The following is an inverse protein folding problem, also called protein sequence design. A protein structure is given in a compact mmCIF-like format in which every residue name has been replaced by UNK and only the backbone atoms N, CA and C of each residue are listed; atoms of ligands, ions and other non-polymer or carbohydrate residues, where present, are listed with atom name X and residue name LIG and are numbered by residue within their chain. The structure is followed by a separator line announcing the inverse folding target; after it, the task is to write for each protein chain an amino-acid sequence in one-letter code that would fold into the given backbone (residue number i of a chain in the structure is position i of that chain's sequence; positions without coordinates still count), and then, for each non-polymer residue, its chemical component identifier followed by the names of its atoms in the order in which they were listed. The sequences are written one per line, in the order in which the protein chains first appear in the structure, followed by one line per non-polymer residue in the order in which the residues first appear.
data_IF_083314553450
#
_entry.id   IF_083314553450
#
_cell.length_a   1.000
_cell.length_b   1.000
_cell.length_c   1.000
_cell.angle_alpha   90.00
_cell.angle_beta   90.00
_cell.angle_gamma   90.00
#
_symmetry.space_group_name_H-M   'P 1'
#
loop_
_entity.id
_entity.type
_entity.pdbx_description
1 polymer ?
#
# COMPACT_ATOMS: atom_id res chain seq x y z
N UNK A 1 -12.17 29.90 -9.55
CA UNK A 1 -12.48 27.90 -9.42
C UNK A 1 -13.07 27.75 -8.12
N UNK A 2 -14.15 27.19 -7.94
CA UNK A 2 -15.08 27.02 -7.06
C UNK A 2 -14.47 26.01 -5.71
N UNK A 3 -14.58 26.36 -4.38
CA UNK A 3 -14.13 25.43 -3.17
C UNK A 3 -14.38 24.47 -3.27
N UNK A 4 -15.05 23.42 -4.04
CA UNK A 4 -15.07 21.83 -4.50
C UNK A 4 -14.25 21.39 -5.61
N UNK A 5 -14.20 22.70 -6.59
CA UNK A 5 -13.03 22.44 -7.47
C UNK A 5 -11.52 22.28 -6.99
N UNK A 6 -10.96 23.36 -5.96
CA UNK A 6 -10.17 23.17 -5.65
C UNK A 6 -9.46 22.07 -4.04
N UNK A 7 -10.83 21.60 -3.73
CA UNK A 7 -10.61 20.40 -2.54
C UNK A 7 -10.20 19.21 -3.65
N UNK A 8 -10.84 19.26 -4.83
CA UNK A 8 -11.02 17.88 -5.82
C UNK A 8 -9.40 18.09 -6.63
N UNK A 9 -8.89 19.06 -6.98
CA UNK A 9 -7.73 18.72 -7.67
C UNK A 9 -5.88 18.67 -6.52
N UNK A 10 -6.55 19.54 -4.95
CA UNK A 10 -5.84 19.05 -3.76
C UNK A 10 -6.00 17.63 -3.39
N UNK A 11 -6.85 16.84 -3.39
CA UNK A 11 -6.85 15.43 -3.49
C UNK A 11 -6.41 14.56 -4.80
N UNK A 12 -6.98 15.05 -5.52
CA UNK A 12 -6.16 14.23 -7.15
C UNK A 12 -4.66 14.22 -7.14
N UNK A 13 -4.25 15.46 -6.62
CA UNK A 13 -2.84 15.97 -6.49
C UNK A 13 -2.44 15.26 -5.27
N UNK A 14 -2.42 15.15 -4.21
CA UNK A 14 -1.85 13.91 -3.34
C UNK A 14 -2.17 12.72 -3.47
N UNK A 15 -2.86 12.12 -4.08
CA UNK A 15 -3.25 10.57 -4.74
C UNK A 15 -2.02 10.64 -5.95
N UNK A 16 -1.95 11.63 -6.76
CA UNK A 16 -0.89 11.28 -7.95
C UNK A 16 0.66 11.45 -6.75
N UNK A 17 0.55 12.26 -5.80
CA UNK A 17 1.97 12.20 -5.51
C UNK A 17 2.34 10.80 -4.49
N UNK A 18 1.19 10.45 -3.81
CA UNK A 18 1.39 8.82 -3.03
C UNK A 18 1.71 7.67 -3.68
N UNK A 19 1.55 7.82 -5.20
CA UNK A 19 1.76 6.90 -6.19
C UNK A 19 2.82 7.00 -6.65
N UNK A 20 3.39 8.21 -6.60
CA UNK A 20 5.02 8.55 -7.00
C UNK A 20 5.74 8.24 -6.34
N UNK A 21 5.27 8.79 -4.81
CA UNK A 21 6.64 7.96 -3.81
C UNK A 21 6.55 6.60 -3.43
N UNK A 22 5.05 5.93 -3.77
CA UNK A 22 4.84 4.50 -4.29
C UNK A 22 6.25 3.72 -5.34
N UNK A 23 5.98 4.26 -6.13
CA UNK A 23 6.63 4.17 -7.50
C UNK A 23 8.49 4.14 -7.39
N UNK A 24 8.91 5.28 -6.57
CA UNK A 24 9.83 6.02 -5.79
C UNK A 24 10.93 5.10 -5.17
N UNK A 25 10.04 5.02 -3.91
CA UNK A 25 10.40 3.57 -2.99
C UNK A 25 10.76 2.60 -3.89
N UNK A 26 9.78 2.07 -4.79
CA UNK A 26 9.56 1.10 -5.70
C UNK A 26 11.09 0.93 -6.41
N UNK A 27 10.83 1.73 -6.93
CA UNK A 27 12.72 1.44 -7.71
C UNK A 27 13.71 1.66 -7.01
N UNK A 28 13.93 2.46 -5.73
CA UNK A 28 15.11 2.29 -4.50
C UNK A 28 15.17 0.96 -4.35
N UNK A 29 13.80 0.12 -3.49
CA UNK A 29 14.15 -1.06 -2.96
C UNK A 29 14.58 -2.55 -4.58
N UNK A 30 13.96 -2.00 -5.60
CA UNK A 30 14.80 -3.00 -6.41
C UNK A 30 16.01 -2.54 -6.79
N UNK A 31 16.88 -1.64 -6.33
CA UNK A 31 18.32 -1.42 -6.94
C UNK A 31 18.80 -1.64 -5.54
N UNK A 32 18.63 -1.76 -4.32
CA UNK A 32 19.43 -2.39 -3.06
C UNK A 32 19.05 -3.74 -3.11
N UNK A 33 18.24 -4.58 -4.07
CA UNK A 33 18.10 -5.72 -4.01
C UNK A 33 18.81 -6.56 -4.89
N UNK A 34 19.14 -5.50 -6.61
CA UNK A 34 19.70 -6.04 -7.52
C UNK A 34 20.93 -6.88 -7.37
N UNK A 35 20.95 -7.72 -8.49
CA UNK A 35 21.77 -8.61 -8.40
C UNK A 35 22.23 -9.69 -6.99
N UNK A 36 21.17 -9.79 -6.05
CA UNK A 36 20.89 -10.65 -4.99
C UNK A 36 19.90 -11.42 -4.46
N UNK A 37 19.13 -11.28 -5.38
CA UNK A 37 17.56 -11.83 -5.66
C UNK A 37 16.75 -11.90 -6.85
N UNK A 38 16.07 -12.51 -7.16
CA UNK A 38 15.34 -12.86 -8.72
C UNK A 38 14.58 -11.43 -8.93
N UNK A 39 13.51 -11.37 -7.77
CA UNK A 39 12.79 -9.88 -7.72
C UNK A 39 12.83 -9.71 -6.10
N UNK A 40 11.90 -8.39 -6.71
CA UNK A 40 11.46 -7.56 -5.00
C UNK A 40 10.80 -8.92 -4.09
N UNK A 41 11.62 -9.16 -2.86
CA UNK A 41 11.15 -10.56 -2.19
C UNK A 41 10.57 -9.48 -1.11
N UNK A 42 9.68 -10.19 -0.07
CA UNK A 42 8.73 -11.13 -0.31
C UNK A 42 7.44 -10.21 -0.93
N UNK A 43 7.41 -8.80 -0.90
CA UNK A 43 6.40 -7.86 -0.96
C UNK A 43 5.51 -8.10 -2.44
N UNK A 44 6.40 -8.61 -3.19
CA UNK A 44 5.52 -8.33 -4.49
C UNK A 44 4.74 -9.88 -5.57
N UNK A 45 5.28 -10.68 -4.95
CA UNK A 45 4.67 -12.21 -5.61
C UNK A 45 4.45 -12.72 -3.92
N UNK A 46 3.17 -13.65 -4.08
CA UNK A 46 2.92 -14.79 -3.50
C UNK A 46 3.74 -15.89 -4.02
N UNK A 47 4.42 -15.92 -4.74
CA UNK A 47 5.04 -17.37 -5.45
C UNK A 47 6.82 -17.81 -4.48
N UNK A 48 7.15 -16.83 -3.95
CA UNK A 48 8.05 -16.86 -2.67
C UNK A 48 7.74 -18.51 -1.70
N UNK A 49 9.06 -19.00 -1.39
CA UNK A 49 8.79 -20.45 -0.84
C UNK A 49 9.43 -20.04 0.63
N UNK A 50 9.08 -20.66 2.00
CA UNK A 50 9.49 -20.70 3.28
C UNK A 50 11.22 -20.32 2.92
N UNK A 51 11.54 -21.41 2.62
CA UNK A 51 13.03 -21.30 2.33
C UNK A 51 13.81 -20.21 1.77
N UNK A 52 13.20 -19.53 1.12
CA UNK A 52 13.64 -18.37 0.74
C UNK A 52 13.36 -17.27 1.60
N UNK A 53 12.35 -17.02 2.24
CA UNK A 53 12.22 -16.18 3.26
C UNK A 53 13.26 -16.69 4.42
N UNK A 54 13.75 -17.74 4.82
CA UNK A 54 14.88 -18.13 5.66
C UNK A 54 16.43 -17.94 4.76
N UNK A 55 16.56 -17.71 3.81
CA UNK A 55 17.83 -17.05 3.15
C UNK A 55 17.25 -15.74 3.07
N UNK A 56 16.82 -15.47 3.04
CA UNK A 56 16.58 -13.80 3.60
C UNK A 56 17.06 -13.40 4.77
N UNK A 57 16.26 -14.15 5.74
CA UNK A 57 16.49 -14.05 7.35
C UNK A 57 18.17 -13.84 7.37
N UNK A 58 18.87 -15.05 7.34
CA UNK A 58 20.55 -15.16 7.43
C UNK A 58 21.21 -14.51 6.60
N UNK A 59 20.77 -13.59 5.65
CA UNK A 59 21.85 -13.04 4.67
C UNK A 59 21.69 -11.33 5.23
N UNK A 60 23.21 -11.10 4.47
CA UNK A 60 23.58 -9.63 4.93
C UNK A 60 22.84 -8.35 4.79
N UNK A 61 21.86 -8.57 3.96
CA UNK A 61 20.60 -7.76 2.97
C UNK A 61 19.42 -7.71 4.35
N UNK A 62 19.31 -8.06 5.35
CA UNK A 62 18.20 -8.43 6.16
C UNK A 62 18.04 -6.96 6.63
N UNK A 63 19.36 -6.55 7.47
CA UNK A 63 19.49 -5.26 7.91
C UNK A 63 18.70 -4.17 7.33
N UNK A 64 19.34 -4.07 5.63
CA UNK A 64 19.22 -3.29 4.48
C UNK A 64 17.96 -3.33 4.28
N UNK A 65 16.75 -4.11 4.63
CA UNK A 65 15.26 -4.36 4.15
C UNK A 65 14.81 -3.70 5.53
N UNK A 66 14.76 -3.89 6.54
CA UNK A 66 14.51 -3.84 7.91
C UNK A 66 14.70 -2.28 7.82
N UNK A 67 15.82 -1.65 7.33
CA UNK A 67 15.75 -0.59 7.80
C UNK A 67 17.03 -0.02 6.29
N UNK A 68 16.38 0.92 5.51
CA UNK A 68 15.10 1.78 5.30
C UNK A 68 13.99 1.17 5.16
N UNK A 69 14.21 0.38 3.88
CA UNK A 69 13.32 0.12 3.02
C UNK A 69 11.75 -0.48 3.88
N UNK A 70 11.58 -1.46 5.02
CA UNK A 70 10.03 -1.53 5.58
C UNK A 70 10.04 -0.30 6.60
N UNK A 71 10.71 -0.17 7.31
CA UNK A 71 10.82 0.91 8.50
C UNK A 71 11.79 2.69 7.63
N UNK A 72 11.71 3.27 7.61
CA UNK A 72 10.61 4.21 7.66
C UNK A 72 10.15 4.29 6.18
N UNK A 73 10.45 3.83 5.07
CA UNK A 73 9.85 4.40 3.86
C UNK A 73 8.74 3.60 3.29
N UNK A 74 8.44 2.51 3.64
CA UNK A 74 6.99 1.41 3.49
C UNK A 74 6.04 1.65 4.47
N UNK A 75 6.23 2.43 5.17
CA UNK A 75 5.20 2.76 6.27
C UNK A 75 4.78 4.19 5.49
N UNK A 76 5.78 5.36 5.57
CA UNK A 76 5.35 6.43 4.42
C UNK A 76 4.69 6.51 3.90
N UNK A 77 4.80 5.36 2.74
CA UNK A 77 4.35 4.73 1.39
C UNK A 77 2.69 5.01 2.04
N UNK A 78 2.38 3.57 3.30
CA UNK A 78 1.16 3.16 3.23
C UNK A 78 0.28 3.96 3.71
N UNK A 79 0.93 4.94 4.34
CA UNK A 79 -0.41 6.26 5.00
C UNK A 79 -0.25 7.03 3.86
N UNK A 80 0.41 7.34 2.78
CA UNK A 80 0.44 7.96 1.85
C UNK A 80 -0.61 7.87 1.17
N UNK A 81 -0.56 6.56 0.65
CA UNK A 81 -1.61 5.96 0.07
C UNK A 81 -3.05 5.85 0.55
N UNK A 82 -3.14 5.48 1.59
CA UNK A 82 -4.11 5.11 2.22
C UNK A 82 -4.79 6.29 2.71
N UNK A 83 -3.97 7.14 3.12
CA UNK A 83 -4.62 8.63 3.54
C UNK A 83 -5.18 9.39 2.49
N UNK A 84 -4.23 9.57 0.99
CA UNK A 84 -4.47 10.45 0.00
C UNK A 84 -6.13 9.60 -0.46
N UNK A 85 -5.97 8.01 -0.69
CA UNK A 85 -6.73 7.43 -1.49
C UNK A 85 -8.45 7.51 -0.55
N UNK A 86 -8.02 7.30 0.51
CA UNK A 86 -9.59 7.54 1.73
C UNK A 86 -9.83 9.17 1.52
N UNK A 87 -9.06 9.67 2.09
CA UNK A 87 -9.39 11.36 1.68
C UNK A 87 -10.42 11.51 0.37
N UNK A 88 -10.26 11.35 -0.66
CA UNK A 88 -10.35 11.35 -1.86
C UNK A 88 -11.18 10.57 -1.86
N UNK A 89 -11.16 9.53 -2.06
CA UNK A 89 -12.95 8.99 -2.52
C UNK A 89 -14.14 9.01 -1.37
N UNK A 90 -13.63 8.85 0.05
CA UNK A 90 -14.72 9.18 0.75
C UNK A 90 -15.20 10.93 0.67
N UNK A 91 -14.48 11.81 -0.07
CA UNK A 91 -14.79 13.05 -0.25
C UNK A 91 -15.74 12.98 -1.62
N UNK A 92 -15.27 12.55 -2.51
CA UNK A 92 -16.22 12.74 -3.75
C UNK A 92 -17.79 11.49 -3.77
N UNK A 93 -17.46 10.76 -2.56
CA UNK A 93 -18.71 9.67 -2.53
C UNK A 93 -19.37 10.67 -1.43
N UNK A 94 -19.47 11.21 -0.79
CA UNK A 94 -20.05 12.36 0.37
C UNK A 94 -21.18 13.07 -0.67
N UNK A 95 -20.15 13.70 -1.76
CA UNK A 95 -20.98 14.11 -2.84
C UNK A 95 -22.11 13.82 -3.72
N UNK A 96 -21.29 12.39 -4.00
CA UNK A 96 -22.36 11.80 -5.32
C UNK A 96 -23.14 10.74 -4.66
N UNK A 97 -22.83 9.91 -3.40
CA UNK A 97 -23.59 9.15 -3.19
C UNK A 97 -23.48 9.06 -1.35
N UNK A 98 -23.46 9.77 -0.60
CA UNK A 98 -23.33 9.96 1.03
C UNK A 98 -23.59 8.56 1.32
N UNK A 99 -24.80 7.83 1.50
CA UNK A 99 -24.73 6.27 2.14
C UNK A 99 -23.76 5.24 2.18
N UNK A 100 -22.61 5.52 0.88
CA UNK A 100 -21.43 4.81 0.57
C UNK A 100 -20.11 5.69 1.37
N UNK A 101 -19.72 6.55 1.57
CA UNK A 101 -18.75 7.60 2.00
C UNK A 101 -18.01 7.02 2.73
N UNK A 102 -18.59 5.95 3.62
CA UNK A 102 -17.65 5.62 5.40
C UNK A 102 -16.66 4.04 4.05
N UNK A 103 -16.97 3.79 3.01
CA UNK A 103 -16.03 2.83 2.33
C UNK A 103 -15.24 3.34 1.66
N UNK A 104 -15.23 4.75 1.69
CA UNK A 104 -14.21 6.13 0.93
C UNK A 104 -12.86 5.54 2.29
N UNK A 105 -13.42 5.66 3.39
CA UNK A 105 -12.43 5.72 4.53
C UNK A 105 -12.04 3.75 5.14
N UNK A 106 -13.00 2.95 5.05
CA UNK A 106 -12.60 1.85 5.61
C UNK A 106 -12.27 0.81 4.67
N UNK A 107 -12.17 0.86 3.07
CA UNK A 107 -11.12 0.15 2.53
C UNK A 107 -9.82 0.16 2.39
N UNK A 108 -9.31 1.77 2.20
CA UNK A 108 -8.05 2.30 2.32
C UNK A 108 -6.99 1.90 3.89
N UNK A 109 -8.75 2.00 5.04
CA UNK A 109 -7.96 1.35 6.52
C UNK A 109 -7.88 0.10 6.45
N UNK A 110 -8.76 -0.69 5.93
CA UNK A 110 -8.53 -2.08 5.68
C UNK A 110 -6.45 -2.49 5.14
N UNK A 111 -6.60 -1.70 4.05
CA UNK A 111 -5.51 -1.97 3.37
C UNK A 111 -4.10 -1.74 4.00
N UNK A 112 -4.36 -0.33 4.95
CA UNK A 112 -3.53 0.22 5.82
C UNK A 112 -3.10 -0.99 6.63
N UNK A 113 -3.70 -1.55 7.65
CA UNK A 113 -4.00 -2.22 8.81
C UNK A 113 -2.93 -3.50 8.09
N UNK A 114 -3.69 -4.24 6.96
CA UNK A 114 -3.14 -5.57 6.77
C UNK A 114 -1.54 -5.18 6.27
N UNK A 115 -0.95 -4.09 5.82
CA UNK A 115 0.08 -3.76 5.11
C UNK A 115 1.24 -3.02 6.31
N UNK A 116 0.53 -2.70 7.72
CA UNK A 116 1.08 -2.55 9.01
C UNK A 116 1.73 -3.85 9.50
N UNK A 117 0.21 -4.74 9.48
CA UNK A 117 0.53 -6.13 10.22
C UNK A 117 1.70 -6.87 9.56
N UNK A 118 1.68 -7.20 8.18
CA UNK A 118 2.62 -7.70 7.31
C UNK A 118 4.25 -7.08 7.68
N UNK A 119 4.45 -5.49 7.43
CA UNK A 119 5.71 -5.36 8.12
C UNK A 119 6.13 -5.64 9.27
N UNK A 120 5.32 -5.45 10.27
CA UNK A 120 5.54 -5.62 11.51
C UNK A 120 6.52 -6.77 11.73
N UNK A 121 5.31 -8.29 11.07
CA UNK A 121 5.85 -9.26 11.09
C UNK A 121 7.04 -9.63 10.82
N UNK A 122 6.92 -9.25 9.45
CA UNK A 122 8.41 -9.12 8.48
C UNK A 122 9.67 -9.05 8.97
N UNK A 123 9.40 -7.71 9.96
CA UNK A 123 10.44 -6.90 10.21
C UNK A 123 10.79 -7.91 11.97
N UNK A 124 9.93 -8.05 12.24
CA UNK A 124 10.43 -9.28 13.63
C UNK A 124 10.76 -10.16 13.13
N UNK A 125 10.71 -11.25 12.16
CA UNK A 125 11.05 -12.30 11.64
C UNK A 125 12.43 -12.29 11.29
N UNK A 126 12.43 -11.15 10.37
CA UNK A 126 14.50 -10.83 10.13
C UNK A 126 14.87 -10.22 11.44
N UNK A 127 14.10 -9.49 12.69
CA UNK A 127 15.46 -9.14 13.29
C UNK A 127 15.51 -10.35 14.44
N UNK A 128 14.20 -11.28 14.61
CA UNK A 128 14.96 -12.70 15.29
C UNK A 128 15.98 -13.36 14.56
N UNK A 129 16.23 -13.53 12.93
CA UNK A 129 17.12 -14.10 13.02
C UNK A 129 17.18 -15.71 12.49
N UNK A 130 15.65 -16.23 12.95
CA UNK A 130 15.20 -17.65 12.61
C UNK A 130 15.25 -17.89 11.39
N UNK A 131 15.80 -19.01 10.86
CA UNK A 131 15.54 -19.27 9.19
C UNK A 131 14.70 -20.28 9.23
N UNK A 132 14.00 -21.24 10.21
CA UNK A 132 13.18 -22.39 10.58
C UNK A 132 11.86 -21.70 10.81
N UNK A 133 11.63 -20.97 12.00
CA UNK A 133 10.70 -19.93 12.36
C UNK A 133 9.92 -18.91 11.27
N UNK A 134 11.04 -18.45 10.38
CA UNK A 134 10.80 -17.76 9.44
C UNK A 134 9.75 -18.94 7.98
N UNK A 135 10.15 -19.58 7.84
CA UNK A 135 10.01 -20.36 6.95
C UNK A 135 8.32 -20.98 7.55
N UNK A 136 8.09 -21.54 8.58
CA UNK A 136 7.06 -21.81 8.80
C UNK A 136 5.99 -20.63 8.95
N UNK A 137 6.64 -19.33 9.50
CA UNK A 137 5.27 -18.36 9.30
C UNK A 137 5.20 -17.76 7.71
N UNK A 138 5.83 -18.34 6.64
CA UNK A 138 5.36 -17.94 5.16
C UNK A 138 4.12 -18.10 4.96
N UNK A 139 3.53 -19.06 5.38
CA UNK A 139 1.64 -18.97 4.84
C UNK A 139 0.67 -18.02 5.37
N UNK A 140 1.16 -17.36 7.03
CA UNK A 140 0.34 -16.31 7.50
C UNK A 140 0.86 -15.31 7.05
N UNK A 141 2.52 -14.95 6.30
CA UNK A 141 2.42 -13.67 5.63
C UNK A 141 1.86 -13.54 4.26
N UNK A 142 1.81 -14.55 3.54
CA UNK A 142 0.98 -14.68 2.32
C UNK A 142 -0.26 -14.22 2.47
N UNK A 143 -0.76 -14.89 3.12
CA UNK A 143 -2.39 -14.63 3.67
C UNK A 143 -2.41 -13.12 3.91
N UNK A 144 -1.64 -12.34 4.64
CA UNK A 144 -1.63 -10.97 4.88
C UNK A 144 -1.48 -10.17 3.66
N UNK A 145 -0.44 -10.51 2.59
CA UNK A 145 0.06 -9.89 1.51
C UNK A 145 -1.14 -10.35 1.22
N UNK A 146 -2.12 -11.31 0.77
CA UNK A 146 -3.00 -11.49 -0.36
C UNK A 146 -4.18 -10.36 0.45
N UNK A 147 -4.59 -10.26 1.43
CA UNK A 147 -5.61 -8.87 1.91
C UNK A 147 -4.79 -7.47 1.40
N UNK A 148 -3.66 -7.64 1.80
CA UNK A 148 -3.00 -6.30 1.15
C UNK A 148 -4.02 -5.96 0.03
N UNK A 149 -2.73 -7.05 -1.11
CA UNK A 149 -3.04 -6.51 -2.65
C UNK A 149 -4.60 -6.38 -2.98
N UNK A 150 -5.16 -7.29 -2.51
CA UNK A 150 -6.96 -7.25 -2.30
C UNK A 150 -7.37 -5.54 -2.16
N UNK A 151 -7.07 -5.52 -0.74
CA UNK A 151 -7.76 -4.22 -0.54
C UNK A 151 -7.09 -2.82 -0.83
N UNK A 152 -5.83 -2.90 -1.33
CA UNK A 152 -5.27 -2.03 -2.36
C UNK A 152 -5.38 -1.77 -3.96
N UNK A 153 -6.29 -2.45 -4.37
CA UNK A 153 -6.92 -3.13 -5.63
C UNK A 153 -8.35 -2.04 -5.37
N UNK A 154 -8.91 -2.59 -4.51
CA UNK A 154 -10.08 -2.62 -3.98
C UNK A 154 -9.78 -0.58 -3.70
N UNK A 155 -9.46 -0.54 -3.03
CA UNK A 155 -8.90 0.62 -2.84
C UNK A 155 -8.98 1.91 -4.09
N UNK A 156 -7.88 1.70 -4.64
CA UNK A 156 -7.58 1.62 -6.14
C UNK A 156 -9.01 2.23 -6.72
N UNK A 157 -9.70 1.21 -6.85
CA UNK A 157 -10.99 1.16 -8.17
C UNK A 157 -11.79 1.55 -7.33
N UNK A 158 -11.92 1.99 -5.88
CA UNK A 158 -12.90 2.68 -4.98
C UNK A 158 -12.89 4.26 -5.74
N UNK A 159 -11.36 4.34 -5.19
CA UNK A 159 -11.15 6.01 -5.63
C UNK A 159 -11.40 6.47 -7.05
N UNK A 160 -11.13 5.85 -8.36
CA UNK A 160 -11.57 6.04 -9.68
C UNK A 160 -13.04 6.06 -9.74
N UNK A 161 -13.85 5.07 -9.29
CA UNK A 161 -15.34 5.08 -9.36
C UNK A 161 -16.09 6.10 -8.84
N UNK A 162 -15.47 6.18 -7.76
CA UNK A 162 -16.11 8.16 -6.77
C UNK A 162 -15.31 8.87 -7.48
N UNK A 163 -14.46 9.11 -8.47
CA UNK A 163 -13.80 10.58 -8.89
C UNK A 163 -14.96 10.15 -10.01
N UNK A 164 -15.01 9.19 -10.92
CA UNK A 164 -16.01 9.36 -11.75
C UNK A 164 -17.29 9.76 -11.64
N UNK A 165 -18.31 9.13 -10.21
CA UNK A 165 -19.19 9.52 -10.18
C UNK A 165 -19.34 10.28 -9.85
N UNK A 166 -18.70 10.96 -8.82
CA UNK A 166 -18.61 13.00 -8.81
C UNK A 166 -18.49 13.33 -10.15
N UNK A 167 -17.74 13.19 -11.19
CA UNK A 167 -17.84 13.90 -12.36
C UNK A 167 -18.83 13.70 -13.17
N UNK A 168 -19.43 12.79 -13.25
CA UNK A 168 -20.89 12.28 -14.25
C UNK A 168 -22.42 12.89 -13.44
N UNK A 169 -22.11 13.23 -11.65
CA UNK A 169 -23.05 13.53 -11.09
C UNK A 169 -23.11 15.36 -11.43
N UNK A 170 -24.26 15.56 -11.39
CA UNK A 170 -24.61 17.11 -12.56
C UNK A 170 -24.16 18.46 -12.50
N UNK A 171 -23.29 18.33 -11.00
CA UNK A 171 -22.88 19.51 -10.42
C UNK A 171 -21.13 19.66 -10.74
N UNK A 172 -20.55 18.74 -11.30
CA UNK A 172 -19.13 18.40 -11.87
C UNK A 172 -19.15 19.23 -13.39
N UNK A 173 -19.86 19.05 -14.14
CA UNK A 173 -20.48 19.63 -15.39
C UNK A 173 -20.63 20.82 -15.45
N UNK A 174 -21.08 21.51 -14.03
CA UNK A 174 -21.61 23.20 -13.98
C UNK A 174 -20.29 24.05 -13.65
N UNK A 175 -19.01 23.40 -13.48
CA UNK A 175 -18.34 24.38 -12.66
C UNK A 175 -16.86 24.92 -13.83
#
# INVERSE_FOLDING_TARGET
MSHQALVTVILAGLVVIAFGLFWWVGSYSDRVFANRFRSRFPEKTLSYSGDQLGELVQSDLRMKYVFPILFPLDLAVMLALAGAMGAASSYWLNLSYPPAAWLGLVVPAVYLLSDLIEDFLLGWLLLRGDPHGAARSASILKAITTIKLVSISASVALTLIAFAGWLFHGDALRL
#
